data_IF_400703834230
#
_entry.id   IF_400703834230
#
_cell.length_a   1.000
_cell.length_b   1.000
_cell.length_c   1.000
_cell.angle_alpha   90.00
_cell.angle_beta   90.00
_cell.angle_gamma   90.00
#
_symmetry.space_group_name_H-M   'P 1'
#
loop_
_entity.id
_entity.type
_entity.pdbx_description
1 polymer ?
#
# COMPACT_ATOMS: atom_id res chain seq x y z
N UNK A 1 34.85 13.21 -19.35
CA UNK A 1 35.32 11.86 -18.32
C UNK A 1 33.77 10.95 -18.64
N UNK A 2 34.97 9.65 -18.94
CA UNK A 2 34.23 8.47 -19.55
C UNK A 2 32.97 7.60 -18.50
N UNK A 3 32.57 7.96 -17.17
CA UNK A 3 31.52 7.14 -16.94
C UNK A 3 30.48 7.68 -17.13
N UNK A 4 29.59 8.49 -17.94
CA UNK A 4 28.25 8.47 -18.19
C UNK A 4 27.65 7.90 -19.62
N UNK A 5 28.41 7.04 -19.90
CA UNK A 5 28.28 5.87 -21.26
C UNK A 5 27.33 4.70 -20.99
N UNK A 6 27.84 4.11 -19.92
CA UNK A 6 28.02 3.06 -19.58
C UNK A 6 26.75 1.98 -19.36
N UNK A 7 25.19 3.46 -19.34
CA UNK A 7 24.04 2.62 -18.65
C UNK A 7 22.75 2.57 -19.74
N UNK A 8 23.07 3.24 -21.22
CA UNK A 8 22.16 3.28 -22.40
C UNK A 8 21.93 1.50 -22.31
N UNK A 9 21.59 0.57 -21.56
CA UNK A 9 21.48 -1.13 -22.41
C UNK A 9 20.00 -0.26 -22.26
N UNK A 10 19.72 -0.93 -23.64
CA UNK A 10 18.40 -1.30 -24.50
C UNK A 10 17.29 -2.29 -23.61
N UNK A 11 16.51 -1.40 -22.75
CA UNK A 11 15.51 -2.35 -22.32
C UNK A 11 14.49 -2.11 -23.12
N UNK A 12 14.34 -3.24 -24.18
CA UNK A 12 13.35 -3.29 -25.55
C UNK A 12 12.42 -4.30 -24.32
N UNK A 13 11.09 -3.59 -23.85
CA UNK A 13 10.15 -4.51 -23.32
C UNK A 13 10.02 -5.48 -24.10
N UNK A 14 10.54 -6.90 -24.13
CA UNK A 14 10.04 -8.02 -24.72
C UNK A 14 8.80 -8.64 -24.17
N UNK A 15 7.68 -8.29 -25.62
CA UNK A 15 6.04 -8.50 -25.47
C UNK A 15 6.97 -10.06 -24.92
N UNK A 16 5.81 -10.15 -23.59
CA UNK A 16 5.97 -11.83 -23.41
C UNK A 16 4.93 -13.04 -24.20
N UNK A 17 5.48 -13.96 -24.26
CA UNK A 17 5.47 -15.04 -25.49
C UNK A 17 3.47 -15.50 -24.85
N UNK A 18 2.78 -15.07 -25.56
CA UNK A 18 1.64 -15.29 -25.33
C UNK A 18 1.04 -16.86 -24.53
N UNK A 19 1.01 -16.93 -23.52
CA UNK A 19 0.40 -18.25 -22.71
C UNK A 19 -0.98 -18.16 -23.41
N UNK A 20 -0.58 -19.19 -24.50
CA UNK A 20 -2.22 -19.39 -25.39
C UNK A 20 -3.17 -20.14 -24.18
N UNK A 21 -4.36 -19.11 -24.27
CA UNK A 21 -5.65 -19.09 -23.26
C UNK A 21 -6.26 -20.24 -23.91
N UNK A 22 -5.96 -21.71 -22.67
CA UNK A 22 -6.54 -22.52 -23.14
C UNK A 22 -7.68 -21.83 -21.69
N UNK A 23 -9.07 -21.63 -22.78
CA UNK A 23 -10.28 -21.45 -21.99
C UNK A 23 -10.63 -23.11 -20.65
N UNK A 24 -9.70 -23.15 -19.73
CA UNK A 24 -10.36 -23.73 -18.40
C UNK A 24 -11.61 -22.55 -18.18
N UNK A 25 -12.80 -23.25 -18.30
CA UNK A 25 -13.89 -22.74 -17.55
C UNK A 25 -14.30 -23.01 -16.41
N UNK A 26 -13.68 -22.54 -15.64
CA UNK A 26 -13.59 -23.25 -13.70
C UNK A 26 -14.52 -21.84 -13.02
N UNK A 27 -16.18 -22.29 -13.21
CA UNK A 27 -16.54 -21.19 -12.06
C UNK A 27 -15.81 -21.20 -11.16
N UNK A 28 -14.91 -22.12 -10.91
CA UNK A 28 -15.02 -22.11 -9.32
C UNK A 28 -13.40 -21.10 -8.70
N UNK A 29 -13.21 -20.26 -9.45
CA UNK A 29 -12.68 -19.41 -9.46
C UNK A 29 -13.16 -17.65 -8.92
N UNK A 30 -14.36 -17.72 -8.86
CA UNK A 30 -14.90 -16.63 -8.58
C UNK A 30 -15.76 -16.01 -7.41
N UNK A 31 -15.79 -17.16 -6.50
CA UNK A 31 -16.18 -17.51 -4.76
C UNK A 31 -15.22 -17.77 -4.03
N UNK A 32 -14.65 -16.57 -3.25
CA UNK A 32 -14.45 -17.10 -1.58
C UNK A 32 -15.39 -17.89 -0.57
N UNK A 33 -14.52 -18.86 -0.31
CA UNK A 33 -15.54 -19.38 0.32
C UNK A 33 -15.79 -18.45 2.00
N UNK A 34 -16.81 -18.32 2.53
CA UNK A 34 -17.04 -17.51 3.64
C UNK A 34 -16.18 -18.10 4.64
N UNK A 35 -15.16 -18.64 4.59
CA UNK A 35 -14.61 -19.41 5.61
C UNK A 35 -12.29 -18.65 5.19
N UNK A 36 -12.87 -19.09 4.14
CA UNK A 36 -11.61 -18.27 3.11
C UNK A 36 -11.11 -16.86 3.15
N UNK A 37 -13.02 -16.02 3.17
CA UNK A 37 -12.78 -14.68 3.50
C UNK A 37 -12.36 -14.30 4.74
N UNK A 38 -13.17 -15.25 6.12
CA UNK A 38 -12.35 -14.78 7.11
C UNK A 38 -11.30 -15.13 7.76
N UNK A 39 -10.33 -15.72 7.06
CA UNK A 39 -9.26 -16.23 7.03
C UNK A 39 -8.26 -15.22 6.28
N UNK A 40 -8.48 -14.84 5.31
CA UNK A 40 -7.68 -13.39 4.57
C UNK A 40 -8.05 -12.25 5.66
N UNK A 41 -9.18 -12.07 6.20
CA UNK A 41 -9.38 -10.61 5.99
C UNK A 41 -8.75 -10.60 7.99
N UNK A 42 -8.71 -12.27 8.51
CA UNK A 42 -7.70 -12.27 10.00
C UNK A 42 -6.46 -11.48 9.57
N UNK A 43 -5.73 -12.55 8.80
CA UNK A 43 -4.39 -12.26 8.39
C UNK A 43 -4.35 -11.16 7.39
N UNK A 44 -5.14 -9.95 7.46
CA UNK A 44 -5.02 -8.55 6.93
C UNK A 44 -5.14 -7.66 7.78
N UNK A 45 -5.58 -7.74 9.04
CA UNK A 45 -5.78 -7.19 9.93
C UNK A 45 -4.60 -7.07 11.29
N UNK A 46 -4.44 -8.35 10.72
CA UNK A 46 -3.03 -8.87 12.02
C UNK A 46 -1.73 -8.65 11.35
N UNK A 47 -1.60 -8.30 10.17
CA UNK A 47 -0.33 -7.96 9.33
C UNK A 47 -0.46 -6.32 8.94
N UNK A 48 -1.19 -5.42 8.94
CA UNK A 48 -1.73 -4.00 9.13
C UNK A 48 -0.83 -3.83 10.23
N UNK A 49 -1.78 -4.11 11.36
CA UNK A 49 -1.62 -3.84 12.67
C UNK A 49 0.14 -4.01 12.96
N UNK A 50 0.78 -5.02 12.75
CA UNK A 50 1.92 -5.62 12.72
C UNK A 50 3.05 -4.66 12.15
N UNK A 51 2.97 -4.20 10.92
CA UNK A 51 3.32 -3.13 9.73
C UNK A 51 2.97 -1.76 10.56
N UNK A 52 2.22 -1.35 11.17
CA UNK A 52 1.72 -0.39 11.72
C UNK A 52 2.42 -0.15 13.52
N UNK A 53 3.70 -1.14 14.00
CA UNK A 53 3.65 -1.12 14.91
C UNK A 53 3.24 -1.20 16.13
N UNK A 54 1.78 -1.14 15.99
CA UNK A 54 0.79 -1.14 17.08
C UNK A 54 0.69 -2.25 17.79
N UNK A 55 0.76 -2.64 19.36
CA UNK A 55 0.44 -3.74 19.98
C UNK A 55 -1.20 -3.79 19.83
N UNK A 56 -1.56 -5.66 20.56
CA UNK A 56 -2.46 -6.22 20.27
C UNK A 56 -3.57 -5.27 21.49
N UNK A 57 -2.84 -5.13 22.56
CA UNK A 57 -3.25 -4.22 23.77
C UNK A 57 -3.90 -2.44 23.14
N UNK A 58 -2.94 -2.00 22.78
CA UNK A 58 -3.20 -0.73 22.20
C UNK A 58 -4.34 -0.81 20.96
N UNK A 59 -4.30 -1.78 20.15
CA UNK A 59 -5.80 -1.59 19.15
C UNK A 59 -6.57 -1.72 19.77
N UNK A 60 -6.81 -2.74 20.30
CA UNK A 60 -8.51 -3.09 21.44
C UNK A 60 -8.46 -2.05 21.97
N UNK A 61 -8.00 -1.16 22.85
CA UNK A 61 -7.82 0.42 23.34
C UNK A 61 -8.73 1.04 22.32
N UNK A 62 -7.61 1.20 21.72
CA UNK A 62 -8.09 2.19 20.48
C UNK A 62 -9.89 2.22 19.59
N UNK A 63 -10.41 0.77 19.63
CA UNK A 63 -11.47 0.40 18.99
C UNK A 63 -12.39 0.13 20.19
N UNK A 64 -11.47 0.45 21.17
CA UNK A 64 -13.12 0.28 22.50
C UNK A 64 -13.40 -1.38 22.70
N UNK A 65 -12.33 -2.50 22.34
CA UNK A 65 -13.08 -3.80 22.53
C UNK A 65 -12.07 -4.41 23.45
N UNK A 66 -12.03 -5.67 23.52
CA UNK A 66 -11.67 -6.59 24.50
C UNK A 66 -10.21 -6.85 23.63
N UNK A 67 -9.10 -7.25 24.07
CA UNK A 67 -7.70 -8.02 23.83
C UNK A 67 -8.70 -9.19 23.08
N UNK A 68 -8.94 -9.87 24.33
CA UNK A 68 -9.66 -11.17 24.00
C UNK A 68 -10.31 -11.43 22.35
N UNK A 69 -11.11 -10.63 22.43
CA UNK A 69 -11.74 -10.25 20.95
C UNK A 69 -11.14 -9.99 19.76
N UNK A 70 -9.94 -9.09 19.90
CA UNK A 70 -9.10 -9.10 18.55
C UNK A 70 -8.13 -9.74 18.77
N UNK A 71 -7.60 -10.68 19.69
CA UNK A 71 -7.18 -11.99 19.23
C UNK A 71 -7.94 -12.68 18.26
N UNK A 72 -9.34 -13.48 18.84
CA UNK A 72 -9.89 -14.31 18.25
C UNK A 72 -10.75 -13.68 16.47
N UNK A 73 -10.59 -12.42 16.75
CA UNK A 73 -10.35 -11.71 15.11
C UNK A 73 -9.08 -11.94 14.13
N UNK A 74 -7.86 -11.73 14.59
CA UNK A 74 -6.72 -12.15 14.14
C UNK A 74 -6.34 -13.82 13.86
N UNK A 75 -7.02 -14.22 14.45
CA UNK A 75 -6.64 -15.80 14.28
C UNK A 75 -8.27 -16.83 13.60
N UNK A 76 -9.01 -15.35 13.36
CA UNK A 76 -9.97 -15.94 12.03
C UNK A 76 -11.26 -16.65 13.02
N UNK A 77 -11.05 -16.69 14.40
CA UNK A 77 -12.11 -17.02 15.15
C UNK A 77 -13.23 -16.47 15.01
N UNK A 78 -13.52 -14.71 15.24
CA UNK A 78 -14.18 -14.27 15.36
C UNK A 78 -14.46 -13.17 13.94
N UNK A 79 -15.84 -13.46 13.27
CA UNK A 79 -16.07 -12.40 12.11
C UNK A 79 -16.58 -10.71 13.28
N UNK A 80 -15.23 -9.86 12.52
CA UNK A 80 -15.55 -8.63 13.07
C UNK A 80 -16.86 -7.80 12.33
N UNK A 81 -17.48 -6.88 12.76
CA UNK A 81 -18.52 -6.29 12.18
C UNK A 81 -18.42 -5.36 11.24
N UNK A 82 -18.98 -4.73 11.03
CA UNK A 82 -18.52 -3.18 9.96
C UNK A 82 -18.23 -2.31 10.87
N UNK A 83 -18.87 -1.89 11.94
CA UNK A 83 -18.59 -0.91 13.03
C UNK A 83 -16.89 -1.28 13.38
N UNK A 84 -16.69 -2.82 13.89
CA UNK A 84 -15.35 -2.84 14.36
C UNK A 84 -14.47 -2.44 12.92
N UNK A 85 -14.98 -2.64 11.67
CA UNK A 85 -13.69 -2.73 10.73
C UNK A 85 -13.34 -0.91 10.57
N UNK A 86 -14.40 -0.10 10.52
CA UNK A 86 -14.35 1.10 10.77
C UNK A 86 -13.78 1.44 11.71
N UNK A 87 -14.00 0.80 12.97
CA UNK A 87 -12.78 1.57 14.16
C UNK A 87 -11.34 1.14 14.11
N UNK A 88 -11.31 -0.24 13.67
CA UNK A 88 -10.03 -0.80 13.12
C UNK A 88 -9.08 0.12 12.10
N UNK A 89 -10.08 0.57 10.92
CA UNK A 89 -9.01 1.41 10.04
C UNK A 89 -8.89 2.69 10.52
N UNK A 90 -9.63 3.17 11.33
CA UNK A 90 -9.50 4.79 11.42
C UNK A 90 -8.53 4.21 12.60
N UNK A 91 -8.05 3.58 13.53
CA UNK A 91 -7.36 3.00 14.52
C UNK A 91 -5.60 2.77 13.78
N UNK A 92 -6.32 2.28 12.60
CA UNK A 92 -4.39 1.87 12.20
C UNK A 92 -4.51 3.27 10.49
N UNK A 93 -5.16 4.15 10.73
CA UNK A 93 -5.01 5.18 9.71
C UNK A 93 -4.79 4.58 8.01
N UNK A 94 -5.88 3.47 7.96
CA UNK A 94 -6.43 3.38 6.55
C UNK A 94 -7.93 3.48 6.11
N UNK A 95 -7.67 3.54 4.47
CA UNK A 95 -9.78 3.53 4.33
C UNK A 95 -10.01 2.39 4.50
N UNK A 96 -11.31 2.11 5.26
CA UNK A 96 -12.38 1.09 5.38
C UNK A 96 -12.50 0.14 4.55
N UNK A 97 -12.48 0.70 3.24
CA UNK A 97 -12.71 -0.02 1.77
C UNK A 97 -11.04 -1.45 1.55
N UNK A 98 -9.95 -1.22 2.84
CA UNK A 98 -8.80 -1.59 2.73
C UNK A 98 -8.94 -3.14 3.30
N UNK A 99 -10.30 -3.58 4.17
CA UNK A 99 -10.57 -4.61 4.46
C UNK A 99 -11.88 -5.72 3.67
N UNK A 100 -12.07 -4.58 2.86
CA UNK A 100 -13.08 -5.17 1.55
C UNK A 100 -12.16 -5.36 0.12
N UNK A 101 -11.40 -5.32 0.21
CA UNK A 101 -10.53 -5.44 -1.09
C UNK A 101 -9.54 -6.55 -0.49
N UNK A 102 -10.00 -8.24 -0.03
CA UNK A 102 -9.09 -8.78 0.35
C UNK A 102 -8.32 -9.39 -0.46
N UNK A 103 -6.78 -9.75 -0.75
CA UNK A 103 -6.60 -10.43 -1.23
C UNK A 103 -6.52 -11.37 -1.91
N UNK A 104 -6.50 -11.83 -3.43
CA UNK A 104 -6.88 -13.32 -3.89
C UNK A 104 -5.58 -14.60 -3.64
N UNK A 105 -6.15 -15.46 -3.65
CA UNK A 105 -5.25 -16.50 -3.83
C UNK A 105 -3.88 -16.11 -4.49
N UNK A 106 -2.75 -16.30 -4.33
CA UNK A 106 -1.46 -16.50 -5.11
C UNK A 106 -0.99 -17.86 -5.55
N UNK A 107 -0.48 -17.81 -6.87
CA UNK A 107 0.22 -18.85 -6.78
C UNK A 107 1.57 -18.89 -6.42
N UNK A 108 2.28 -17.80 -5.79
CA UNK A 108 3.97 -18.00 -5.24
C UNK A 108 3.76 -16.17 -4.66
N UNK A 109 4.13 -16.66 -3.35
CA UNK A 109 3.83 -15.96 -1.82
C UNK A 109 4.95 -15.06 -2.33
N UNK A 110 5.83 -15.23 -3.07
CA UNK A 110 6.95 -13.92 -3.09
C UNK A 110 6.73 -12.79 -4.27
N UNK A 111 5.49 -13.55 -5.07
CA UNK A 111 5.36 -12.76 -6.31
C UNK A 111 3.81 -11.91 -6.38
N UNK A 112 3.99 -10.66 -6.80
CA UNK A 112 2.66 -10.27 -6.85
C UNK A 112 2.47 -9.46 -8.30
N UNK A 113 1.21 -10.97 -9.33
CA UNK A 113 1.32 -9.98 -10.02
C UNK A 113 0.14 -8.89 -10.34
N UNK A 114 0.10 -7.95 -11.74
CA UNK A 114 -0.82 -7.04 -11.84
C UNK A 114 -2.34 -7.39 -11.29
N UNK A 115 -2.78 -8.33 -11.71
CA UNK A 115 -3.88 -8.52 -11.42
C UNK A 115 -4.57 -8.96 -10.11
N UNK A 116 -3.18 -9.31 -9.06
CA UNK A 116 -3.65 -9.94 -7.43
C UNK A 116 -3.49 -8.19 -6.90
N UNK A 117 -2.77 -7.43 -7.42
CA UNK A 117 -2.33 -6.31 -6.94
C UNK A 117 -3.34 -5.99 -5.84
N UNK A 118 -3.92 -5.16 -4.49
CA UNK A 118 -4.74 -4.69 -4.46
C UNK A 118 -5.12 -2.95 -4.08
N UNK A 119 -5.54 -2.73 -4.95
CA UNK A 119 -5.78 -0.80 -5.06
C UNK A 119 -6.27 -0.19 -3.83
N UNK A 120 -6.19 0.63 -3.39
CA UNK A 120 -6.93 1.80 -2.28
C UNK A 120 -7.48 2.87 -2.85
N UNK A 121 -7.99 3.25 -2.24
CA UNK A 121 -8.42 5.04 -2.83
C UNK A 121 -8.27 5.64 -1.90
N UNK A 122 -7.50 6.52 -1.61
CA UNK A 122 -7.19 7.93 -0.58
C UNK A 122 -7.96 8.50 -0.38
N UNK A 123 -8.78 8.85 -1.91
CA UNK A 123 -9.10 10.14 -1.59
C UNK A 123 -8.45 11.14 -1.93
N UNK A 124 -8.81 12.03 -2.47
CA UNK A 124 -7.96 13.88 -2.82
C UNK A 124 -7.30 13.61 -3.97
N UNK A 125 -7.57 12.49 -5.09
CA UNK A 125 -7.01 12.28 -6.39
C UNK A 125 -5.78 11.32 -6.15
N UNK A 126 -5.52 10.64 -4.92
CA UNK A 126 -4.70 9.03 -4.92
C UNK A 126 -5.06 8.23 -4.68
N UNK A 127 -4.54 7.12 -5.77
CA UNK A 127 -4.60 5.46 -5.52
C UNK A 127 -3.03 5.17 -5.09
N UNK A 128 -3.26 4.33 -4.35
CA UNK A 128 -2.56 3.35 -4.13
C UNK A 128 -2.71 1.88 -4.17
N UNK A 129 -1.49 1.24 -4.90
CA UNK A 129 -1.40 -0.14 -5.29
C UNK A 129 -0.50 -1.03 -4.95
N UNK A 130 -0.73 -1.81 -3.73
CA UNK A 130 0.23 -2.77 -3.30
C UNK A 130 0.81 -3.79 -4.45
N UNK A 131 2.14 -3.55 -4.28
CA UNK A 131 2.90 -3.67 -5.46
C UNK A 131 3.75 -5.23 -4.31
N UNK A 132 4.02 -4.87 -3.10
CA UNK A 132 4.25 -5.99 -2.38
C UNK A 132 3.63 -7.92 -2.29
N UNK A 133 3.59 -8.81 -2.25
CA UNK A 133 3.56 -9.83 -2.14
C UNK A 133 2.66 -10.23 -0.32
N UNK A 134 3.15 -9.50 0.71
CA UNK A 134 2.80 -9.32 1.88
C UNK A 134 3.26 -8.17 2.93
N UNK A 135 2.60 -7.79 3.82
CA UNK A 135 2.78 -6.87 4.52
C UNK A 135 3.69 -7.26 6.11
N UNK A 136 4.07 -8.60 5.97
CA UNK A 136 5.04 -9.13 6.89
C UNK A 136 6.17 -9.16 6.44
N UNK A 137 6.86 -8.29 4.93
CA UNK A 137 8.65 -8.00 5.22
C UNK A 137 8.76 -7.06 6.24
N UNK A 138 10.39 -6.78 5.59
CA UNK A 138 11.15 -5.25 6.68
C UNK A 138 10.48 -4.43 5.83
N UNK A 139 10.10 -4.75 4.54
CA UNK A 139 9.42 -3.73 3.89
C UNK A 139 8.24 -3.54 3.06
N UNK A 140 7.74 -2.86 2.96
CA UNK A 140 6.50 -2.81 1.92
C UNK A 140 6.64 -2.07 0.69
N UNK A 141 6.37 -2.16 -0.83
CA UNK A 141 6.59 -1.70 -1.37
C UNK A 141 5.00 -1.11 -1.99
N UNK A 142 4.96 0.43 -3.04
CA UNK A 142 3.34 0.95 -2.74
C UNK A 142 3.49 1.40 -4.59
N UNK A 143 2.71 1.31 -5.64
CA UNK A 143 2.87 2.32 -6.96
C UNK A 143 1.83 2.83 -6.76
N UNK A 144 2.26 4.52 -6.22
CA UNK A 144 1.00 5.61 -5.95
C UNK A 144 0.18 6.10 -7.32
N UNK A 145 -0.50 6.03 -7.61
CA UNK A 145 -1.26 7.24 -8.88
C UNK A 145 -1.83 8.55 -8.08
N UNK A 146 -1.21 9.86 -8.43
CA UNK A 146 -1.81 11.02 -8.24
C UNK A 146 -2.20 11.77 -9.70
N UNK A 147 -3.69 11.88 -9.53
CA UNK A 147 -4.36 13.03 -10.83
C UNK A 147 -3.55 14.48 -10.64
N UNK A 148 -3.98 14.88 -11.46
CA UNK A 148 -3.31 16.27 -11.22
C UNK A 148 -4.46 17.17 -10.12
N UNK A 149 -3.48 18.10 -9.23
CA UNK A 149 -4.05 18.33 -7.97
C UNK A 149 -4.26 17.93 -6.93
N UNK A 150 -3.75 16.26 -7.03
CA UNK A 150 -3.98 15.63 -6.27
C UNK A 150 -2.94 15.75 -4.65
N UNK A 151 -3.65 15.69 -3.54
CA UNK A 151 -2.63 15.93 -2.23
C UNK A 151 -3.28 14.86 -0.72
N UNK A 152 -1.79 14.97 -0.47
CA UNK A 152 -2.23 14.11 0.52
C UNK A 152 -2.67 14.74 1.99
N UNK A 153 -3.33 15.82 1.61
CA UNK A 153 -4.00 17.24 2.55
C UNK A 153 -2.94 17.47 3.51
N UNK A 154 -3.69 17.81 4.17
CA UNK A 154 -2.72 18.67 5.42
C UNK A 154 -1.66 17.30 5.99
N UNK A 155 -0.13 18.21 6.37
CA UNK A 155 0.87 17.49 7.11
C UNK A 155 0.20 15.94 7.60
N UNK A 156 1.06 15.02 7.41
CA UNK A 156 0.88 13.72 8.30
C UNK A 156 2.26 13.47 8.90
N UNK A 157 2.00 13.13 9.74
CA UNK A 157 3.72 12.78 10.75
C UNK A 157 3.61 11.31 9.77
N UNK A 158 5.05 11.20 9.21
CA UNK A 158 5.14 9.61 8.91
C UNK A 158 5.58 9.18 10.09
N UNK A 159 4.45 7.58 9.67
CA UNK A 159 4.52 7.01 10.91
C UNK A 159 6.26 6.52 11.36
N UNK A 160 6.23 5.01 12.13
CA UNK A 160 7.46 5.24 13.02
C UNK A 160 8.56 4.47 12.07
N UNK A 161 8.12 4.02 10.70
CA UNK A 161 8.72 3.83 9.65
C UNK A 161 9.45 5.29 8.77
N UNK A 162 10.38 4.29 8.44
CA UNK A 162 11.79 5.14 7.36
C UNK A 162 10.94 5.03 6.26
N UNK A 163 10.61 6.06 5.01
CA UNK A 163 9.86 6.22 4.05
C UNK A 163 11.25 6.85 3.15
N UNK A 164 11.06 5.71 1.68
CA UNK A 164 11.92 6.11 0.30
C UNK A 164 10.87 6.10 -0.88
N UNK A 165 11.07 7.03 -1.61
CA UNK A 165 10.37 7.00 -3.04
C UNK A 165 11.15 7.33 -4.36
N UNK A 166 10.82 6.81 -5.47
CA UNK A 166 11.43 7.27 -6.54
C UNK A 166 10.22 7.37 -7.65
N UNK A 167 10.39 8.87 -8.44
CA UNK A 167 9.31 9.38 -9.41
C UNK A 167 9.23 8.36 -10.44
N UNK A 168 8.77 7.90 -11.06
CA UNK A 168 8.36 6.96 -12.25
C UNK A 168 7.69 8.33 -13.17
N UNK A 169 6.62 9.04 -13.26
CA UNK A 169 5.91 9.30 -14.16
C UNK A 169 5.38 10.62 -13.77
N UNK A 170 5.69 11.92 -14.49
CA UNK A 170 5.03 13.32 -13.50
C UNK A 170 5.54 13.93 -13.01
N UNK A 171 5.21 14.95 -12.25
CA UNK A 171 5.93 15.62 -10.56
C UNK A 171 5.18 15.46 -9.46
N UNK A 172 6.36 15.35 -9.08
CA UNK A 172 5.81 15.37 -7.22
C UNK A 172 6.26 16.32 -6.34
N UNK A 173 5.35 17.18 -5.65
CA UNK A 173 5.89 18.02 -4.80
C UNK A 173 6.03 17.49 -3.51
N UNK A 174 7.23 17.72 -2.71
CA UNK A 174 7.55 16.83 -1.14
C UNK A 174 7.28 18.52 -0.13
N UNK A 175 6.60 18.31 0.58
CA UNK A 175 6.97 19.29 1.80
C UNK A 175 7.53 18.70 3.15
N UNK A 176 9.04 18.55 3.89
CA UNK A 176 9.52 17.27 4.65
C UNK A 176 9.47 18.52 6.11
N UNK A 177 9.74 17.90 7.16
CA UNK A 177 9.73 18.75 8.53
C UNK A 177 9.28 19.87 8.76
N UNK A 178 9.21 20.87 9.85
CA UNK A 178 8.58 21.72 10.46
C UNK A 178 8.82 23.19 9.64
N UNK A 179 9.72 22.76 9.38
CA UNK A 179 10.32 24.56 8.35
C UNK A 179 9.75 24.33 7.26
N UNK A 180 8.99 23.32 6.55
CA UNK A 180 8.31 23.23 5.02
C UNK A 180 9.39 22.86 4.02
N UNK A 181 10.40 22.38 4.33
CA UNK A 181 11.67 22.41 3.11
C UNK A 181 10.94 21.52 2.18
N UNK A 182 10.73 22.11 1.08
CA UNK A 182 9.68 21.81 -0.17
C UNK A 182 10.99 21.38 -1.28
N UNK A 183 10.80 20.68 -2.13
CA UNK A 183 11.22 20.08 -3.43
C UNK A 183 10.22 19.73 -4.37
N UNK A 184 9.75 20.19 -5.67
CA UNK A 184 9.97 19.45 -6.51
C UNK A 184 10.44 18.25 -7.50
N UNK A 185 10.27 16.94 -7.36
CA UNK A 185 10.79 16.44 -7.66
C UNK A 185 9.96 15.43 -9.27
N UNK A 186 11.11 14.93 -10.08
CA UNK A 186 10.46 14.56 -11.39
C UNK A 186 11.18 13.28 -11.67
N UNK A 187 10.98 12.65 -12.81
CA UNK A 187 11.03 11.43 -13.38
C UNK A 187 12.58 10.79 -13.30
N UNK A 188 12.59 9.79 -12.64
CA UNK A 188 14.61 9.85 -12.04
C UNK A 188 14.76 10.25 -10.83
N UNK A 189 14.03 10.92 -10.14
CA UNK A 189 14.75 11.62 -8.90
C UNK A 189 13.79 10.62 -7.79
N UNK A 190 15.08 10.77 -6.68
CA UNK A 190 14.66 9.78 -5.25
C UNK A 190 14.30 10.50 -3.98
N UNK A 191 13.91 9.94 -3.13
CA UNK A 191 13.92 10.69 -1.70
C UNK A 191 13.62 9.48 -0.92
N UNK A 192 14.02 10.35 0.53
CA UNK A 192 13.89 9.67 1.27
C UNK A 192 13.55 10.45 3.06
N UNK A 193 12.32 9.75 3.65
CA UNK A 193 11.71 10.39 4.51
C UNK A 193 12.04 9.65 5.96
N UNK A 194 12.77 10.31 6.90
CA UNK A 194 12.99 10.18 7.77
C UNK A 194 11.84 9.31 9.14
N UNK A 195 11.86 8.61 9.99
CA UNK A 195 10.90 8.34 10.55
C UNK A 195 10.62 9.65 11.75
N UNK A 196 9.22 9.72 11.86
CA UNK A 196 8.05 10.83 12.47
C UNK A 196 8.58 11.93 12.03
N UNK A 197 9.03 12.48 10.79
CA UNK A 197 9.38 13.66 10.02
C UNK A 197 7.51 13.66 9.44
N UNK A 198 7.19 15.21 9.25
CA UNK A 198 6.09 15.52 8.72
C UNK A 198 6.40 15.55 7.56
N UNK A 199 5.44 14.79 7.01
CA UNK A 199 5.54 14.60 4.88
C UNK A 199 4.27 15.25 4.91
N UNK A 200 4.47 16.02 3.74
CA UNK A 200 2.60 16.56 2.72
C UNK A 200 3.88 16.07 1.33
N UNK A 201 2.29 15.87 0.65
CA UNK A 201 3.11 15.67 -1.00
C UNK A 201 1.92 16.30 -2.12
N UNK A 202 2.11 16.93 -3.08
CA UNK A 202 0.92 16.40 -4.01
C UNK A 202 1.40 16.57 -5.00
N UNK A 203 0.44 16.28 -6.63
CA UNK A 203 1.27 16.07 -7.42
C UNK A 203 0.62 17.47 -8.47
N UNK A 204 1.30 18.83 -8.36
CA UNK A 204 1.05 19.90 -8.47
C UNK A 204 1.34 20.29 -10.43
N UNK A 205 1.40 19.34 -10.97
CA UNK A 205 1.73 19.44 -12.51
C UNK A 205 0.10 19.31 -13.22
N UNK A 206 0.29 19.17 -14.41
CA UNK A 206 -1.24 19.18 -15.62
C UNK A 206 -1.35 17.74 -16.01
N UNK A 207 -0.41 16.42 -15.39
CA UNK A 207 -0.45 15.36 -16.28
C UNK A 207 -0.26 14.36 -14.73
N UNK A 208 -1.17 12.82 -14.26
CA UNK A 208 -0.95 12.55 -13.58
C UNK A 208 0.75 11.97 -13.53
N UNK A 209 0.80 11.89 -12.24
CA UNK A 209 2.33 11.55 -11.38
C UNK A 209 2.11 9.84 -10.82
N UNK A 210 3.01 9.63 -10.90
CA UNK A 210 3.51 7.58 -10.29
C UNK A 210 4.73 7.63 -9.81
N UNK A 211 4.19 7.14 -8.35
CA UNK A 211 5.21 7.32 -7.50
C UNK A 211 5.64 5.83 -7.11
N UNK A 212 6.88 5.15 -6.90
CA UNK A 212 7.17 4.07 -5.93
C UNK A 212 7.25 4.36 -4.33
N UNK A 213 6.70 3.99 -3.55
CA UNK A 213 6.94 4.24 -2.18
C UNK A 213 7.36 2.85 -1.77
N UNK A 214 8.27 2.83 -0.81
CA UNK A 214 8.96 2.30 0.03
C UNK A 214 8.79 2.51 1.42
N UNK A 215 8.36 1.60 2.44
CA UNK A 215 7.83 1.70 3.67
C UNK A 215 8.52 0.71 4.36
N UNK A 216 9.26 1.20 5.70
CA UNK A 216 9.94 0.21 6.23
C UNK A 216 9.19 -0.20 7.86
#
# INVERSE_FOLDING_TARGET
SRLANAWRLHWKPSARPGIACGIISDERLLTMDKHEEMAALAVLIHDLRKHKKVTLNELAERIGRSVGFLSQVERGLSRPTVADLTAISEALDVPTTYFYNLPKPKALDWVTRPDERRTLYLGGGITDIMASPTLQGAFMVVDSLLEPGASSGERQMSDRSEQAGYVIEGQLTLWLGEDEQSATLYPGDAFQVPSYARLRYANQGETPARVLWIYT
#
